data_IF_619528839089
#
_entry.id   IF_619528839089
#
_cell.length_a   1.000
_cell.length_b   1.000
_cell.length_c   1.000
_cell.angle_alpha   90.00
_cell.angle_beta   90.00
_cell.angle_gamma   90.00
#
_symmetry.space_group_name_H-M   'P 1'
#
loop_
_entity.id
_entity.type
_entity.pdbx_description
1 polymer ?
#
# COMPACT_ATOMS: atom_id res chain seq x y z
N UNK A 1 18.87 -7.79 -7.33
CA UNK A 1 17.51 -7.30 -7.98
C UNK A 1 18.20 -5.75 -8.68
N UNK A 2 17.63 -5.07 -9.28
CA UNK A 2 17.17 -3.62 -9.86
C UNK A 2 15.90 -2.90 -9.41
N UNK A 3 16.26 -2.57 -7.80
CA UNK A 3 15.31 -1.81 -7.40
C UNK A 3 14.55 -0.79 -8.27
N UNK A 4 15.63 -0.09 -9.10
CA UNK A 4 15.04 0.61 -9.79
C UNK A 4 13.45 0.76 -10.99
N UNK A 5 13.77 -0.20 -11.63
CA UNK A 5 12.47 -0.72 -11.82
C UNK A 5 10.80 -0.21 -11.47
N UNK A 6 11.23 -0.61 -9.60
CA UNK A 6 10.19 -0.54 -9.53
C UNK A 6 10.45 0.82 -8.61
N UNK A 7 10.89 2.09 -9.35
CA UNK A 7 10.95 2.91 -8.28
C UNK A 7 10.79 4.40 -9.21
N UNK A 8 10.22 4.17 -9.99
CA UNK A 8 9.71 4.86 -11.43
C UNK A 8 8.97 6.01 -10.90
N UNK A 9 9.88 7.32 -10.68
CA UNK A 9 9.38 8.86 -10.35
C UNK A 9 8.11 9.47 -11.29
N UNK A 10 7.98 9.13 -12.37
CA UNK A 10 6.52 9.55 -13.18
C UNK A 10 5.22 8.43 -12.77
N UNK A 11 5.32 7.16 -12.38
CA UNK A 11 4.55 6.36 -11.76
C UNK A 11 4.40 7.02 -10.56
N UNK A 12 5.00 7.00 -9.88
CA UNK A 12 4.92 7.61 -8.40
C UNK A 12 4.21 8.81 -8.23
N UNK A 13 4.32 9.72 -9.10
CA UNK A 13 3.49 11.11 -9.23
C UNK A 13 1.86 10.63 -9.40
N UNK A 14 2.21 10.12 -10.64
CA UNK A 14 0.91 9.91 -10.98
C UNK A 14 -0.03 8.74 -10.04
N UNK A 15 0.22 7.92 -9.47
CA UNK A 15 0.07 7.14 -8.73
C UNK A 15 -0.73 8.22 -7.49
N UNK A 16 0.42 8.74 -7.05
CA UNK A 16 -0.28 9.95 -5.79
C UNK A 16 -1.08 11.11 -6.14
N UNK A 17 -1.12 11.80 -7.52
CA UNK A 17 -2.19 12.43 -7.88
C UNK A 17 -3.60 11.83 -8.56
N UNK A 18 -3.45 10.81 -8.73
CA UNK A 18 -4.83 10.27 -9.65
C UNK A 18 -5.60 9.02 -8.32
N UNK A 19 -5.13 8.18 -7.41
CA UNK A 19 -5.55 7.36 -7.10
C UNK A 19 -6.80 8.39 -5.93
N UNK A 20 -7.61 7.48 -4.98
CA UNK A 20 -8.72 7.99 -4.37
C UNK A 20 -8.43 7.00 -3.26
N UNK A 21 -8.58 5.63 -3.53
CA UNK A 21 -8.68 4.70 -2.26
C UNK A 21 -7.24 3.63 -2.08
N UNK A 22 -7.00 4.03 -0.53
CA UNK A 22 -5.48 3.43 -0.37
C UNK A 22 -5.75 1.93 0.58
N UNK A 23 -5.76 0.99 0.69
CA UNK A 23 -6.10 0.00 1.11
C UNK A 23 -4.43 -0.20 2.17
N UNK A 24 -4.30 0.26 3.48
CA UNK A 24 -2.83 0.24 4.29
C UNK A 24 -2.87 -1.10 4.72
N UNK A 25 -2.04 -2.27 4.29
CA UNK A 25 -2.17 -4.01 4.85
C UNK A 25 -0.80 -3.78 5.79
N UNK A 26 -1.14 -4.17 6.85
CA UNK A 26 -0.88 -4.51 8.12
C UNK A 26 -0.90 -2.66 9.08
N UNK A 27 -2.08 -2.14 8.86
CA UNK A 27 -2.63 -0.90 9.65
C UNK A 27 -2.50 -1.49 11.04
N UNK A 28 -2.53 -0.36 11.91
CA UNK A 28 -2.21 -1.10 13.49
C UNK A 28 -3.01 0.51 14.22
N UNK A 29 -3.10 0.11 15.40
CA UNK A 29 -3.88 1.20 16.69
C UNK A 29 -2.62 1.39 17.23
N UNK A 30 -1.68 1.22 16.77
CA UNK A 30 -0.57 1.25 18.14
C UNK A 30 0.25 2.54 17.36
N UNK A 31 0.16 3.63 18.41
CA UNK A 31 0.54 4.62 17.94
C UNK A 31 2.08 5.18 17.28
N UNK A 32 3.01 4.09 17.54
CA UNK A 32 4.36 4.21 17.83
C UNK A 32 4.58 3.45 16.64
N UNK A 33 3.14 2.69 15.66
CA UNK A 33 3.78 1.92 14.54
C UNK A 33 3.99 2.97 13.32
N UNK A 34 4.43 2.59 12.34
CA UNK A 34 5.06 3.75 11.32
C UNK A 34 3.97 3.42 10.31
N UNK A 35 2.84 2.26 10.11
CA UNK A 35 1.79 2.41 9.49
C UNK A 35 0.60 2.89 10.11
N UNK A 36 0.74 3.81 11.27
CA UNK A 36 -0.16 4.38 11.85
C UNK A 36 -0.20 5.34 11.91
N UNK A 37 0.92 6.26 11.36
CA UNK A 37 1.32 7.80 11.29
C UNK A 37 0.90 7.89 10.07
N UNK A 38 1.51 6.80 8.77
CA UNK A 38 1.29 7.06 7.72
C UNK A 38 -0.12 6.84 7.57
N UNK A 39 -0.90 6.19 8.16
CA UNK A 39 -2.55 5.84 7.89
C UNK A 39 -3.00 7.54 7.98
N UNK A 40 -2.82 7.68 8.99
CA UNK A 40 -3.34 8.90 9.33
C UNK A 40 -2.93 9.92 8.89
N UNK A 41 -1.95 10.04 7.79
CA UNK A 41 -1.88 11.44 7.00
C UNK A 41 -2.65 10.72 6.02
N UNK A 42 -2.44 10.15 5.43
CA UNK A 42 -2.94 9.77 3.95
C UNK A 42 -4.68 9.63 4.32
N UNK A 43 -5.16 9.80 5.15
CA UNK A 43 -6.72 10.44 5.90
C UNK A 43 -6.28 12.24 5.80
N UNK A 44 -5.66 12.59 6.19
CA UNK A 44 -5.53 14.18 6.58
C UNK A 44 -5.12 14.63 5.37
N UNK A 45 -4.72 14.02 4.32
CA UNK A 45 -4.46 14.64 2.46
C UNK A 45 -5.22 14.48 1.74
N UNK A 46 -6.23 13.67 2.09
CA UNK A 46 -8.12 13.35 1.87
C UNK A 46 -8.12 12.14 0.74
N UNK A 47 -6.81 10.86 1.07
CA UNK A 47 -7.25 9.89 0.36
C UNK A 47 -8.28 9.25 1.23
N UNK A 48 -9.22 8.40 0.41
CA UNK A 48 -10.46 7.20 1.20
C UNK A 48 -9.02 6.08 1.63
N UNK A 49 -8.46 6.03 2.94
CA UNK A 49 -7.67 4.84 3.76
C UNK A 49 -8.66 3.44 4.11
N UNK A 50 -8.08 2.54 3.96
CA UNK A 50 -8.72 1.76 4.10
C UNK A 50 -7.93 0.90 5.02
N UNK A 51 -8.00 0.32 6.58
CA UNK A 51 -7.12 -0.12 7.18
C UNK A 51 -7.28 -1.82 6.71
N UNK A 52 -6.37 -2.73 6.82
CA UNK A 52 -6.59 -4.22 6.59
C UNK A 52 -5.64 -5.14 7.56
N UNK A 53 -5.85 -5.50 8.11
CA UNK A 53 -5.01 -5.87 9.61
C UNK A 53 -6.86 -7.05 10.38
N UNK A 54 -6.07 -8.34 10.78
CA UNK A 54 -7.39 -9.43 11.09
C UNK A 54 -7.09 -9.14 12.93
N UNK A 55 -6.31 -8.33 13.15
CA UNK A 55 -6.26 -8.28 14.67
C UNK A 55 -6.66 -7.00 15.04
N UNK A 56 -7.89 -5.96 14.17
CA UNK A 56 -8.22 -4.68 14.29
C UNK A 56 -9.91 -4.56 13.88
N UNK A 57 -10.55 -4.27 14.51
CA UNK A 57 -12.18 -4.61 13.91
C UNK A 57 -12.58 -2.92 13.45
N UNK A 58 -11.29 -2.17 14.17
CA UNK A 58 -11.30 -0.51 13.18
C UNK A 58 -9.53 0.38 13.65
N UNK A 59 -9.50 1.12 12.92
CA UNK A 59 -8.17 1.65 12.83
C UNK A 59 -8.38 2.92 12.34
N UNK A 60 -8.00 4.01 13.58
CA UNK A 60 -8.08 5.46 12.98
C UNK A 60 -9.76 5.96 12.85
N UNK A 61 -10.81 5.24 13.55
CA UNK A 61 -12.27 5.51 13.13
C UNK A 61 -12.71 4.53 12.12
N UNK A 62 -11.93 4.01 11.21
CA UNK A 62 -12.07 3.45 10.06
C UNK A 62 -12.14 2.17 10.28
N UNK A 63 -13.38 1.37 9.54
CA UNK A 63 -13.52 0.25 9.63
C UNK A 63 -12.22 -1.20 9.01
N UNK A 64 -11.94 -2.02 9.93
CA UNK A 64 -10.53 -2.38 9.23
C UNK A 64 -11.18 -3.93 9.32
N UNK A 65 -10.59 -4.47 7.85
CA UNK A 65 -10.78 -5.68 6.86
C UNK A 65 -9.85 -6.56 7.10
N UNK A 66 -9.95 -7.70 7.77
CA UNK A 66 -9.02 -8.99 7.61
C UNK A 66 -8.07 -9.20 6.46
N UNK A 67 -8.30 -8.96 5.76
CA UNK A 67 -8.38 -9.41 4.35
C UNK A 67 -8.38 -8.43 3.29
N UNK A 68 -7.24 -8.45 2.38
CA UNK A 68 -7.92 -7.53 1.40
C UNK A 68 -8.99 -7.81 0.42
N UNK A 69 -9.69 -9.20 0.27
CA UNK A 69 -10.89 -9.68 -0.79
C UNK A 69 -11.95 -9.66 0.15
N UNK A 70 -11.99 -8.76 1.37
CA UNK A 70 -13.21 -8.69 1.94
C UNK A 70 -13.67 -7.08 1.44
N UNK A 71 -12.96 -6.98 0.92
CA UNK A 71 -13.32 -5.03 0.53
C UNK A 71 -14.10 -5.19 -0.65
N UNK A 72 -14.58 -4.59 -1.00
CA UNK A 72 -15.74 -4.68 -2.13
C UNK A 72 -15.95 -3.21 -2.98
N UNK A 73 -14.75 -2.42 -2.67
CA UNK A 73 -14.77 -1.22 -2.84
C UNK A 73 -13.42 -1.43 -3.76
N UNK A 74 -13.28 -0.72 -5.31
CA UNK A 74 -12.31 -0.54 -6.39
C UNK A 74 -11.08 0.01 -5.34
N UNK A 75 -9.70 -0.49 -5.16
CA UNK A 75 -8.47 -0.48 -4.77
C UNK A 75 -7.50 0.29 -5.27
N UNK A 76 -7.31 1.02 -5.12
CA UNK A 76 -6.61 2.10 -6.55
C UNK A 76 -4.65 1.82 -5.91
N UNK A 77 -4.42 1.92 -4.51
CA UNK A 77 -3.22 1.30 -3.89
C UNK A 77 -3.40 0.47 -2.93
N UNK A 78 -2.49 -0.23 -3.03
CA UNK A 78 -2.42 -1.49 -1.84
C UNK A 78 -1.11 -0.91 -1.09
N UNK A 79 -0.90 -0.28 0.25
CA UNK A 79 0.12 0.11 0.73
C UNK A 79 0.58 -1.10 1.20
N UNK A 80 1.65 -1.51 1.85
CA UNK A 80 1.86 -2.11 2.13
C UNK A 80 3.32 -2.58 3.63
N UNK A 81 2.62 -3.03 4.72
CA UNK A 81 3.50 -2.56 5.87
C UNK A 81 3.36 -4.04 6.60
N UNK A 82 4.45 -5.03 5.48
CA UNK A 82 4.78 -6.13 6.29
C UNK A 82 5.70 -6.55 6.34
N UNK A 83 6.75 -7.83 7.04
CA UNK A 83 7.86 -8.32 7.02
C UNK A 83 7.67 -8.47 5.56
N UNK A 84 8.93 -8.45 4.63
CA UNK A 84 9.54 -9.43 3.54
C UNK A 84 8.98 -10.64 3.34
N UNK A 85 9.37 -11.41 4.32
CA UNK A 85 8.92 -12.93 3.90
C UNK A 85 7.62 -12.83 3.71
N UNK A 86 6.36 -12.26 4.20
CA UNK A 86 5.23 -12.09 4.39
C UNK A 86 4.22 -11.53 3.28
N UNK A 87 4.80 -11.18 1.83
CA UNK A 87 4.24 -10.24 0.89
C UNK A 87 4.22 -11.10 0.11
N UNK A 88 4.38 -11.76 -0.97
CA UNK A 88 4.39 -13.10 -1.44
C UNK A 88 2.45 -13.08 -1.64
N UNK A 89 2.25 -13.51 -0.74
CA UNK A 89 0.60 -13.72 -0.79
C UNK A 89 -0.02 -12.51 -1.11
N UNK A 90 0.47 -11.66 -0.25
CA UNK A 90 -0.02 -9.98 -0.62
C UNK A 90 -0.27 -9.52 -1.58
N UNK A 91 1.09 -9.76 -2.75
CA UNK A 91 1.08 -9.63 -4.22
C UNK A 91 -0.18 -10.02 -5.16
N UNK A 92 0.00 -11.80 -4.68
CA UNK A 92 -1.00 -12.78 -5.07
C UNK A 92 -2.71 -12.23 -4.97
N UNK A 93 -3.10 -11.43 -3.62
CA UNK A 93 -4.50 -11.16 -3.24
C UNK A 93 -5.20 -10.31 -3.69
N UNK A 94 -3.82 -8.86 -3.96
CA UNK A 94 -3.93 -7.99 -4.76
C UNK A 94 -4.00 -7.63 -6.01
N UNK A 95 -3.04 -8.73 -7.20
CA UNK A 95 -3.53 -8.97 -8.25
C UNK A 95 -5.19 -9.72 -8.43
N UNK A 96 -5.53 -10.60 -6.96
CA UNK A 96 -6.71 -11.59 -7.68
C UNK A 96 -8.08 -10.04 -7.37
N UNK A 97 -7.77 -8.84 -6.47
CA UNK A 97 -8.88 -8.27 -6.65
C UNK A 97 -9.03 -7.39 -7.67
N UNK A 98 -8.08 -7.51 -8.16
CA UNK A 98 -7.54 -6.13 -9.55
C UNK A 98 -7.44 -5.13 -8.72
N UNK A 99 -6.59 -4.76 -7.55
CA UNK A 99 -5.79 -3.46 -7.61
C UNK A 99 -4.88 -2.83 -8.19
N UNK A 100 -5.25 -1.57 -8.52
CA UNK A 100 -4.38 -1.07 -9.77
C UNK A 100 -2.69 -0.87 -9.63
N UNK A 101 -2.62 -0.54 -8.19
CA UNK A 101 -0.75 -0.44 -7.86
C UNK A 101 -0.80 -1.54 -6.14
N UNK A 102 0.23 -1.77 -6.20
CA UNK A 102 1.06 -2.44 -4.97
C UNK A 102 2.32 -1.73 -4.44
N UNK A 103 2.39 -0.87 -3.43
CA UNK A 103 3.71 -0.39 -2.86
C UNK A 103 4.13 -0.98 -1.82
N UNK A 104 5.41 -1.33 -1.67
CA UNK A 104 6.29 -2.01 -0.68
C UNK A 104 6.57 -0.74 0.13
N UNK A 105 6.37 -0.33 1.29
CA UNK A 105 7.36 0.76 2.16
C UNK A 105 8.89 0.30 1.86
N UNK A 106 9.33 1.39 2.84
CA UNK A 106 10.73 1.51 2.89
C UNK A 106 11.05 0.35 3.27
N UNK A 107 12.19 -0.27 3.16
CA UNK A 107 12.68 -1.82 3.67
C UNK A 107 11.69 -3.04 3.52
N UNK A 108 11.13 -3.09 2.72
CA UNK A 108 9.44 -4.30 2.48
C UNK A 108 10.26 -4.74 1.07
N UNK A 109 10.96 -5.15 0.72
CA UNK A 109 11.87 -5.78 -0.44
C UNK A 109 11.53 -7.35 -0.28
N UNK A 110 10.62 -7.25 -1.77
CA UNK A 110 10.86 -8.88 -2.38
C UNK A 110 10.75 -8.97 -3.63
N UNK A 111 11.66 -9.68 -4.46
CA UNK A 111 11.54 -9.22 -5.75
C UNK A 111 10.65 -10.57 -6.64
N UNK A 112 10.39 -11.42 -5.98
CA UNK A 112 9.66 -12.83 -6.48
C UNK A 112 7.76 -11.78 -5.89
N UNK A 113 7.79 -10.98 -5.06
CA UNK A 113 6.28 -10.27 -4.91
C UNK A 113 5.87 -9.16 -6.07
N UNK A 114 7.23 -8.37 -6.29
CA UNK A 114 7.13 -7.58 -6.96
C UNK A 114 7.48 -7.70 -8.85
N UNK A 115 7.33 -9.30 -9.05
CA UNK A 115 7.08 -9.78 -10.36
C UNK A 115 5.83 -10.16 -10.35
N UNK A 116 5.22 -10.92 -9.30
CA UNK A 116 3.97 -11.55 -9.45
C UNK A 116 2.86 -10.00 -9.56
N UNK A 117 3.28 -8.85 -8.94
CA UNK A 117 2.36 -8.40 -8.81
C UNK A 117 2.34 -7.28 -10.52
N UNK A 118 3.57 -7.22 -11.07
CA UNK A 118 4.19 -6.92 -12.37
C UNK A 118 3.30 -7.33 -13.40
N UNK A 119 3.32 -8.65 -13.23
CA UNK A 119 3.11 -9.43 -14.05
C UNK A 119 1.22 -9.90 -14.48
N UNK A 120 0.67 -9.05 -12.95
CA UNK A 120 -0.86 -9.14 -12.72
C UNK A 120 -1.11 -8.30 -13.06
N UNK A 121 -0.61 -7.06 -13.64
CA UNK A 121 -0.69 -5.77 -14.43
C UNK A 121 -0.52 -4.43 -13.20
N UNK A 122 -0.48 -5.13 -12.10
CA UNK A 122 -0.36 -3.70 -11.12
C UNK A 122 0.76 -2.98 -11.90
N UNK A 123 0.82 -1.70 -11.17
CA UNK A 123 2.25 -0.71 -11.18
C UNK A 123 2.59 -1.13 -9.71
N UNK A 124 3.80 -1.33 -9.55
CA UNK A 124 4.94 -1.70 -8.58
C UNK A 124 5.83 -0.51 -8.02
N UNK A 125 5.67 -0.20 -6.94
CA UNK A 125 6.13 0.93 -6.14
C UNK A 125 7.06 0.03 -5.25
N UNK A 126 8.45 -0.39 -4.85
CA UNK A 126 8.95 -0.93 -3.63
C UNK A 126 10.33 0.12 -3.42
N UNK A 127 10.34 -0.64 -1.87
CA UNK A 127 11.44 0.51 -0.90
C UNK A 127 11.60 1.79 -1.02
N UNK A 128 9.69 2.53 -1.18
CA UNK A 128 9.97 4.18 -0.84
C UNK A 128 8.33 4.07 0.00
N UNK A 129 8.56 5.16 0.80
CA UNK A 129 7.84 5.66 2.09
C UNK A 129 6.90 6.77 1.18
N UNK A 130 5.90 6.45 0.92
CA UNK A 130 4.60 6.84 0.46
C UNK A 130 4.63 8.19 1.01
N UNK A 131 4.59 8.48 2.15
CA UNK A 131 4.22 10.16 2.92
C UNK A 131 5.97 10.31 2.23
N UNK A 132 7.15 10.28 2.20
CA UNK A 132 8.04 11.20 1.95
C UNK A 132 8.10 11.40 0.23
N UNK A 133 7.65 10.40 -0.12
CA UNK A 133 6.81 10.34 -1.66
C UNK A 133 5.86 11.27 -2.02
N UNK A 134 4.93 11.32 -0.96
CA UNK A 134 4.00 12.28 -1.40
C UNK A 134 4.07 13.78 -1.33
N UNK A 135 5.03 13.94 -0.15
CA UNK A 135 5.29 15.55 0.70
C UNK A 135 6.53 15.88 -0.48
N UNK A 136 7.72 15.14 -1.44
CA UNK A 136 8.41 15.59 -2.63
C UNK A 136 7.60 15.90 -3.61
N UNK A 137 6.66 15.07 -4.22
CA UNK A 137 5.67 15.20 -5.66
C UNK A 137 4.48 15.85 -5.66
N UNK A 138 3.61 15.94 -4.53
CA UNK A 138 2.53 16.73 -4.31
C UNK A 138 2.76 18.35 -3.92
N UNK A 139 3.64 18.55 -3.15
CA UNK A 139 3.62 19.92 -2.80
C UNK A 139 3.55 21.09 -3.76
#
# INVERSE_FOLDING_TARGET
MNLSKYQNESVIRRLLNESKTIAVYGASNKIWRTSHSISKFLLEVGYEMIPVNPNYDEVLGVKCFPTLSDIETQIDIVDVFRHPSEVITIAEEAVQIGAKAIWFQEGVINEAAAEIASSGGLDVIMDRCILKEYNFHIN
#
